data_IF_870294450878
#
_entry.id   IF_870294450878
#
_cell.length_a   1.000
_cell.length_b   1.000
_cell.length_c   1.000
_cell.angle_alpha   90.00
_cell.angle_beta   90.00
_cell.angle_gamma   90.00
#
_symmetry.space_group_name_H-M   'P 1'
#
loop_
_entity.id
_entity.type
_entity.pdbx_description
1 polymer ?
#
# COMPACT_ATOMS: atom_id res chain seq x y z
N UNK A 1 1.00 -1.84 -10.06
CA UNK A 1 -0.28 -1.56 -9.14
C UNK A 1 -0.07 0.38 -8.61
N UNK A 2 -0.69 1.07 -8.59
CA UNK A 2 -0.82 2.66 -8.12
C UNK A 2 -1.82 2.28 -6.85
N UNK A 3 -1.45 2.79 -5.45
CA UNK A 3 -2.43 3.07 -4.69
C UNK A 3 -2.67 5.14 -4.36
N UNK A 4 -3.97 5.26 -4.59
CA UNK A 4 -4.03 7.00 -4.21
C UNK A 4 -4.44 7.00 -2.93
N UNK A 5 -4.01 7.67 -2.48
CA UNK A 5 -4.65 7.77 -0.47
C UNK A 5 -4.94 9.41 -0.97
N UNK A 6 -6.62 9.45 -0.02
CA UNK A 6 -7.27 10.49 0.08
C UNK A 6 -7.91 10.15 1.22
N UNK A 7 -7.98 11.94 1.65
CA UNK A 7 -9.07 11.97 2.90
C UNK A 7 -10.92 13.16 1.92
N UNK A 8 -11.49 12.83 2.51
CA UNK A 8 -12.74 13.96 1.83
C UNK A 8 -12.40 14.26 0.56
N UNK A 9 -12.09 13.46 -0.31
CA UNK A 9 -11.42 13.65 -1.96
C UNK A 9 -10.06 14.17 -1.88
N UNK A 10 -9.55 14.65 -0.99
CA UNK A 10 -8.26 15.62 -1.24
C UNK A 10 -7.40 14.71 -1.31
N UNK A 11 -6.36 14.46 -1.89
CA UNK A 11 -4.79 13.74 -1.70
C UNK A 11 -4.22 13.97 -0.63
N UNK A 12 -4.00 13.26 0.38
CA UNK A 12 -2.73 12.63 0.98
C UNK A 12 -0.99 13.47 0.52
N UNK A 13 -0.78 14.12 0.71
CA UNK A 13 0.54 14.67 0.27
C UNK A 13 1.57 14.61 1.57
N UNK A 14 1.08 14.31 2.82
CA UNK A 14 1.88 14.58 3.82
C UNK A 14 1.91 13.36 3.97
N UNK A 15 2.26 11.76 4.11
CA UNK A 15 2.72 10.63 4.21
C UNK A 15 3.82 10.63 4.73
N UNK A 16 3.81 10.39 6.17
CA UNK A 16 4.84 10.26 6.86
C UNK A 16 5.87 8.54 6.21
N UNK A 17 7.44 8.70 6.68
CA UNK A 17 8.11 7.16 6.63
C UNK A 17 7.33 6.91 8.16
N UNK A 18 7.64 5.52 7.70
CA UNK A 18 7.45 4.18 8.72
C UNK A 18 8.11 3.12 8.49
N UNK A 19 9.14 2.65 8.89
CA UNK A 19 9.84 1.44 8.68
C UNK A 19 10.57 1.20 7.13
N UNK A 20 11.57 2.54 7.36
CA UNK A 20 11.57 3.33 6.01
C UNK A 20 11.16 3.36 4.60
N UNK A 21 9.70 3.45 4.61
CA UNK A 21 9.00 3.80 3.21
C UNK A 21 7.46 4.66 4.24
N UNK A 22 7.35 5.06 3.02
CA UNK A 22 6.37 5.60 2.97
C UNK A 22 4.74 4.94 3.33
N UNK A 23 4.50 3.96 2.91
CA UNK A 23 3.58 2.15 2.84
C UNK A 23 4.14 0.93 3.17
N UNK A 24 3.61 0.31 3.48
CA UNK A 24 3.87 -1.34 3.75
C UNK A 24 2.23 -2.47 2.94
N UNK A 25 2.35 -2.84 2.14
CA UNK A 25 1.26 -3.48 1.67
C UNK A 25 1.74 -5.10 1.56
N UNK A 26 0.63 -5.66 2.63
CA UNK A 26 0.99 -7.49 2.19
C UNK A 26 -0.41 -7.47 2.00
N UNK A 27 -0.10 -8.99 0.91
CA UNK A 27 -1.52 -9.64 0.58
C UNK A 27 -1.69 -11.09 0.67
N UNK A 28 -2.82 -11.46 0.70
CA UNK A 28 -3.12 -12.69 1.04
C UNK A 28 -4.06 -13.48 0.15
N UNK A 29 -3.70 -14.01 -0.71
CA UNK A 29 -4.40 -15.02 -1.93
C UNK A 29 -5.60 -16.25 -1.22
N UNK A 30 -6.55 -15.73 -1.75
CA UNK A 30 -8.04 -16.29 -0.58
C UNK A 30 -8.14 -17.67 -0.74
N UNK A 31 -7.48 -18.40 -1.88
CA UNK A 31 -7.77 -19.92 -1.96
C UNK A 31 -6.57 -20.78 -1.13
N UNK A 32 -5.40 -20.10 -1.34
CA UNK A 32 -4.30 -21.24 -0.29
C UNK A 32 -3.31 -20.39 0.60
N UNK A 33 -3.60 -19.21 0.63
CA UNK A 33 -3.07 -17.86 1.33
C UNK A 33 -1.14 -17.52 0.79
N UNK A 34 -1.83 -17.67 -0.17
CA UNK A 34 -0.12 -17.17 -0.79
C UNK A 34 -0.11 -16.17 -0.20
N UNK A 35 1.37 -15.13 0.13
CA UNK A 35 1.43 -14.35 0.97
C UNK A 35 2.67 -13.39 -0.04
N UNK A 36 2.26 -11.84 0.26
CA UNK A 36 3.36 -10.73 -0.63
C UNK A 36 3.48 -9.76 0.21
N UNK A 37 4.76 -9.68 0.58
CA UNK A 37 5.02 -8.30 0.97
C UNK A 37 5.79 -7.21 0.26
N UNK A 38 5.18 -6.21 -0.05
CA UNK A 38 5.20 -4.93 -0.92
C UNK A 38 6.06 -3.41 -0.13
N UNK A 39 6.62 -3.10 -0.56
CA UNK A 39 6.77 -1.36 -0.26
C UNK A 39 6.67 -0.69 -1.77
N UNK A 40 6.05 0.69 -1.61
CA UNK A 40 6.21 1.56 -2.80
C UNK A 40 7.68 1.84 -3.75
N UNK A 41 7.90 1.78 -4.59
CA UNK A 41 9.12 2.21 -5.51
C UNK A 41 9.54 3.28 -4.90
N UNK A 42 8.54 4.65 -4.88
CA UNK A 42 9.23 6.00 -4.12
C UNK A 42 9.81 5.79 -2.74
N UNK A 43 11.74 6.05 -3.25
CA UNK A 43 12.02 6.45 -2.36
C UNK A 43 11.98 7.62 -1.47
N UNK A 44 12.22 7.43 -0.29
CA UNK A 44 11.76 8.42 1.21
C UNK A 44 13.32 9.12 0.86
N UNK A 45 12.50 10.19 0.24
CA UNK A 45 13.67 11.53 0.34
C UNK A 45 13.52 12.87 1.26
N UNK A 46 12.72 12.55 2.52
CA UNK A 46 12.24 13.05 3.49
C UNK A 46 10.99 12.83 4.44
N UNK A 47 10.60 13.77 5.40
CA UNK A 47 9.83 13.55 6.13
C UNK A 47 8.32 13.40 5.30
N UNK A 48 8.23 13.50 4.04
CA UNK A 48 6.76 13.57 3.47
C UNK A 48 6.85 13.07 1.87
N UNK A 49 5.62 12.35 1.76
CA UNK A 49 5.60 11.27 0.29
C UNK A 49 3.78 11.62 0.04
N UNK A 50 3.95 11.02 -1.06
CA UNK A 50 2.34 10.55 -1.33
C UNK A 50 2.00 11.59 -2.50
N UNK A 51 1.04 12.16 -3.43
CA UNK A 51 -0.19 10.78 -2.66
C UNK A 51 -0.40 9.08 -3.32
N UNK A 52 0.69 9.39 -4.40
CA UNK A 52 0.69 7.83 -5.56
C UNK A 52 1.60 7.01 -4.98
N UNK A 53 1.05 5.46 -4.42
CA UNK A 53 2.27 5.18 -3.92
C UNK A 53 2.43 3.93 -5.08
N UNK A 54 3.55 4.06 -6.05
CA UNK A 54 3.51 2.31 -7.18
C UNK A 54 4.12 1.20 -6.46
N UNK A 55 3.75 0.03 -6.38
CA UNK A 55 4.07 -0.83 -6.31
C UNK A 55 4.47 -1.87 -7.50
N UNK A 56 5.44 -2.76 -7.62
CA UNK A 56 5.60 -3.76 -8.20
C UNK A 56 4.79 -5.20 -7.50
N UNK A 57 3.83 -5.53 -7.62
CA UNK A 57 3.45 -6.28 -7.71
C UNK A 57 3.56 -7.59 -8.32
N UNK A 58 4.19 -8.64 -7.91
CA UNK A 58 4.29 -10.40 -8.37
C UNK A 58 3.06 -11.26 -7.55
N UNK A 59 1.79 -10.94 -8.56
CA UNK A 59 0.84 -12.11 -7.49
C UNK A 59 0.44 -13.10 -8.74
N UNK A 60 1.44 -14.22 -8.32
CA UNK A 60 1.80 -15.28 -9.37
C UNK A 60 -0.22 -16.10 -9.66
N UNK A 61 -0.85 -16.14 -9.06
CA UNK A 61 -2.19 -16.74 -8.83
C UNK A 61 -3.36 -15.56 -9.13
N UNK A 62 -3.87 -16.35 -10.05
CA UNK A 62 -5.30 -15.83 -10.49
C UNK A 62 -6.00 -15.84 -9.01
N UNK A 63 -7.59 -15.22 -9.26
CA UNK A 63 -8.07 -15.25 -7.78
C UNK A 63 -7.90 -13.67 -6.88
N UNK A 64 -8.91 -13.72 -6.18
CA UNK A 64 -9.20 -12.34 -5.28
C UNK A 64 -7.82 -12.33 -4.37
N UNK A 65 -6.97 -11.82 -4.14
CA UNK A 65 -5.81 -11.26 -2.99
C UNK A 65 -6.40 -10.24 -1.74
N UNK A 66 -6.86 -10.23 -0.59
CA UNK A 66 -6.33 -9.93 0.19
C UNK A 66 -5.31 -8.49 0.53
N UNK A 67 -5.61 -7.50 0.82
CA UNK A 67 -4.62 -6.14 0.37
C UNK A 67 -5.13 -5.73 1.84
N UNK A 68 -3.85 -4.96 2.70
CA UNK A 68 -3.74 -4.34 3.69
C UNK A 68 -2.61 -2.97 3.54
N UNK A 69 -2.89 -2.25 3.29
CA UNK A 69 -2.16 -1.15 2.94
C UNK A 69 -2.21 -0.43 4.40
N UNK A 70 -0.34 -0.48 5.01
CA UNK A 70 -0.20 0.42 6.25
C UNK A 70 0.45 1.41 5.73
N UNK A 71 0.03 2.98 5.99
CA UNK A 71 0.21 4.00 6.12
C UNK A 71 0.61 5.16 7.09
N UNK A 72 1.26 6.00 7.03
CA UNK A 72 1.14 7.22 8.27
C UNK A 72 0.96 8.48 7.74
N UNK A 73 0.28 9.38 8.23
CA UNK A 73 -0.28 10.74 8.13
C UNK A 73 -0.88 11.38 9.54
N UNK A 74 -0.54 12.72 9.66
CA UNK A 74 -0.85 13.41 10.79
C UNK A 74 -0.34 12.52 12.15
N UNK A 75 0.87 12.10 11.87
CA UNK A 75 1.58 11.06 13.31
C UNK A 75 0.58 10.02 13.77
N UNK A 76 -0.39 9.23 12.72
CA UNK A 76 -1.22 8.18 13.18
C UNK A 76 -0.94 6.98 12.22
N UNK A 77 -0.70 5.85 12.60
CA UNK A 77 -0.70 4.56 11.64
C UNK A 77 -1.73 4.33 11.00
N UNK A 78 -2.26 4.20 9.89
CA UNK A 78 -3.53 3.67 9.40
C UNK A 78 -3.07 2.48 8.48
N UNK A 79 -4.32 1.29 8.70
CA UNK A 79 -4.57 0.35 7.92
C UNK A 79 -5.85 0.47 7.09
N UNK A 80 -5.57 0.16 5.62
CA UNK A 80 -6.65 0.19 4.35
C UNK A 80 -6.75 -1.00 4.09
N UNK A 81 -8.14 -1.82 4.09
CA UNK A 81 -8.16 -3.26 3.60
C UNK A 81 -9.14 -3.45 2.17
N UNK A 82 -8.14 -3.77 1.39
CA UNK A 82 -8.80 -3.79 -0.35
C UNK A 82 -8.96 -5.16 -0.99
N UNK A 83 -9.84 -5.44 -1.44
CA UNK A 83 -9.80 -6.65 -2.27
C UNK A 83 -9.25 -6.86 -3.87
N UNK A 84 -7.67 -7.32 -4.34
CA UNK A 84 -7.75 -7.10 -5.78
C UNK A 84 -8.26 -8.59 -6.54
N UNK A 85 -8.69 -8.75 -7.52
CA UNK A 85 -9.28 -9.88 -8.47
C UNK A 85 -7.45 -9.95 -9.55
N UNK A 86 -7.03 -10.71 -9.12
CA UNK A 86 -6.15 -10.68 -10.17
C UNK A 86 -6.72 -11.89 -11.24
N UNK A 87 -6.90 -11.50 -12.66
CA UNK A 87 -6.89 -13.04 -13.70
C UNK A 87 -5.95 -13.17 -14.50
#
# INVERSE_FOLDING_TARGET
>A
MTVGVSKGGKPVTDLQPYLETYAHLTAFHEGDQAFAHLHPRTEVKGDTGGPDLAFRAMLPKSGNWRLFLQFRTGGTLHTAALTLRVG
#
